data_IF_454262852133
#
_entry.id   IF_454262852133
#
_cell.length_a   1.000
_cell.length_b   1.000
_cell.length_c   1.000
_cell.angle_alpha   90.00
_cell.angle_beta   90.00
_cell.angle_gamma   90.00
#
_symmetry.space_group_name_H-M   'P 1'
#
loop_
_entity.id
_entity.type
_entity.pdbx_description
1 polymer ?
#
# COMPACT_ATOMS: atom_id res chain seq x y z
N UNK A 1 -34.60 12.65 14.10
CA UNK A 1 -34.36 11.12 13.64
C UNK A 1 -33.58 11.22 12.26
N UNK A 2 -32.08 11.06 12.50
CA UNK A 2 -31.04 10.88 11.55
C UNK A 2 -31.18 9.77 10.89
N UNK A 3 -31.78 9.52 9.37
CA UNK A 3 -31.71 8.31 9.00
C UNK A 3 -30.44 8.18 8.51
N UNK A 4 -29.61 7.06 9.59
CA UNK A 4 -28.54 6.17 8.61
C UNK A 4 -29.00 5.49 8.27
N UNK A 5 -28.76 6.05 6.57
CA UNK A 5 -28.50 4.66 5.73
C UNK A 5 -27.32 4.16 5.74
N UNK A 6 -27.53 2.88 6.08
CA UNK A 6 -26.66 1.87 6.04
C UNK A 6 -25.71 1.71 5.16
N UNK A 7 -24.79 2.75 4.98
CA UNK A 7 -23.57 2.44 4.08
C UNK A 7 -22.94 1.15 3.86
N UNK A 8 -23.47 0.04 3.34
CA UNK A 8 -23.20 -1.06 2.85
C UNK A 8 -21.51 -0.84 2.07
N UNK A 9 -20.57 -0.98 2.65
CA UNK A 9 -19.56 -1.20 1.58
C UNK A 9 -18.28 0.25 1.86
N UNK A 10 -18.47 0.74 3.06
CA UNK A 10 -17.12 1.53 4.02
C UNK A 10 -16.23 0.84 4.14
N UNK A 11 -16.17 -0.17 4.74
CA UNK A 11 -14.89 -1.23 5.10
C UNK A 11 -14.74 -2.11 3.99
N UNK A 12 -13.54 -1.87 3.66
CA UNK A 12 -12.56 -2.60 3.05
C UNK A 12 -11.58 -3.62 3.71
N UNK A 13 -11.64 -4.70 3.37
CA UNK A 13 -10.82 -5.56 4.22
C UNK A 13 -9.40 -5.77 2.92
N UNK A 14 -8.60 -5.44 3.91
CA UNK A 14 -7.31 -5.40 3.50
C UNK A 14 -6.03 -6.08 3.82
N UNK A 15 -6.35 -7.78 4.54
CA UNK A 15 -5.64 -8.56 4.81
C UNK A 15 -5.10 -9.50 3.97
N UNK A 16 -4.52 -10.50 4.56
CA UNK A 16 -3.54 -11.22 3.44
C UNK A 16 -4.46 -12.12 2.81
N UNK A 17 -5.65 -12.50 2.94
CA UNK A 17 -6.89 -12.87 2.37
C UNK A 17 -7.69 -12.31 1.50
N UNK A 18 -7.23 -11.13 1.12
CA UNK A 18 -7.79 -10.14 0.17
C UNK A 18 -7.24 -9.76 -0.94
N UNK A 19 -7.50 -9.11 -2.43
CA UNK A 19 -6.90 -8.77 -3.37
C UNK A 19 -5.62 -8.26 -3.01
N UNK A 20 -6.03 -7.06 -1.60
CA UNK A 20 -5.33 -5.97 -1.66
C UNK A 20 -3.99 -6.56 -0.01
N UNK A 21 -4.11 -7.67 0.08
CA UNK A 21 -3.24 -8.11 0.90
C UNK A 21 -1.61 -7.89 0.45
N UNK A 22 -1.24 -7.89 1.69
CA UNK A 22 1.09 -7.72 1.53
C UNK A 22 1.35 -9.20 1.07
N UNK A 23 1.56 -9.55 0.04
CA UNK A 23 1.89 -11.31 0.04
C UNK A 23 3.03 -11.34 0.73
N UNK A 24 3.91 -10.52 0.87
CA UNK A 24 5.53 -10.58 2.01
C UNK A 24 4.92 -11.02 3.97
N UNK A 25 5.75 -11.86 3.77
CA UNK A 25 5.47 -12.45 4.85
C UNK A 25 6.32 -11.78 5.79
N UNK A 26 6.05 -11.32 7.19
CA UNK A 26 6.81 -10.99 8.21
C UNK A 26 7.33 -12.39 9.28
N UNK A 27 8.59 -12.29 9.31
CA UNK A 27 9.34 -13.47 10.40
C UNK A 27 9.45 -12.75 12.02
N UNK A 28 9.59 -11.48 11.83
CA UNK A 28 10.19 -10.55 13.13
C UNK A 28 8.90 -9.37 12.91
N UNK A 29 8.87 -8.49 13.88
CA UNK A 29 8.53 -6.79 13.96
C UNK A 29 9.26 -6.23 13.78
N UNK A 30 11.09 -6.79 13.46
CA UNK A 30 11.73 -5.79 12.66
C UNK A 30 12.04 -5.93 10.93
N UNK A 31 11.26 -6.58 10.35
CA UNK A 31 10.39 -6.59 8.96
C UNK A 31 9.41 -5.88 8.67
N UNK A 32 8.86 -5.51 9.39
CA UNK A 32 7.46 -4.89 9.10
C UNK A 32 7.63 -3.27 7.93
N UNK A 33 8.77 -2.81 8.10
CA UNK A 33 9.19 -1.49 7.59
C UNK A 33 9.59 -2.46 5.95
N UNK A 34 10.24 -3.62 6.09
CA UNK A 34 11.03 -3.88 5.10
C UNK A 34 10.06 -4.49 3.98
N UNK A 35 8.79 -5.41 4.59
CA UNK A 35 7.82 -5.87 4.23
C UNK A 35 6.76 -5.10 3.27
N UNK A 36 6.32 -3.94 4.08
CA UNK A 36 5.63 -2.88 3.41
C UNK A 36 6.45 -1.64 2.72
N UNK A 37 7.83 -1.80 2.51
CA UNK A 37 8.96 -0.86 1.23
C UNK A 37 8.84 -2.01 0.00
N UNK A 38 8.68 -3.45 0.35
CA UNK A 38 8.76 -4.42 -0.63
C UNK A 38 7.11 -4.32 -1.40
N UNK A 39 6.52 -4.20 -0.92
CA UNK A 39 4.49 -4.07 -1.35
C UNK A 39 4.75 -2.73 -1.94
N UNK A 40 5.04 -1.80 -1.73
CA UNK A 40 4.67 -0.74 -2.92
C UNK A 40 5.42 -0.88 -4.26
N UNK A 41 6.37 -1.76 -4.15
CA UNK A 41 6.88 -2.16 -5.59
C UNK A 41 5.82 -3.15 -6.08
N UNK A 42 5.50 -4.21 -5.33
CA UNK A 42 4.87 -4.96 -5.27
C UNK A 42 3.26 -4.58 -6.30
N UNK A 43 3.11 -3.72 -5.37
CA UNK A 43 1.17 -2.97 -5.69
C UNK A 43 1.65 -2.24 -7.44
N UNK A 44 2.94 -1.54 -7.49
CA UNK A 44 2.98 -0.37 -8.80
C UNK A 44 3.07 -1.13 -10.12
N UNK A 45 4.04 -2.82 -9.51
CA UNK A 45 3.94 -3.68 -11.13
C UNK A 45 2.65 -4.31 -11.29
N UNK A 46 1.85 -4.67 -10.19
CA UNK A 46 0.30 -5.60 -10.61
C UNK A 46 -0.59 -4.56 -11.17
N UNK A 47 -0.45 -4.05 -12.35
CA UNK A 47 -1.24 -3.54 -13.45
C UNK A 47 -2.84 -3.61 -13.08
N UNK A 48 -3.35 -4.74 -12.90
CA UNK A 48 -4.78 -4.53 -12.61
C UNK A 48 -5.03 -4.74 -11.10
N UNK A 49 -4.34 -4.55 -10.01
CA UNK A 49 -4.79 -3.96 -8.47
C UNK A 49 -4.86 -2.40 -8.96
N UNK A 50 -3.67 -2.12 -9.31
CA UNK A 50 -3.01 -0.50 -9.71
C UNK A 50 -4.37 0.52 -10.19
N UNK A 51 -4.86 -0.75 -11.20
CA UNK A 51 -5.97 -0.08 -12.20
C UNK A 51 -7.60 0.07 -11.01
N UNK A 52 -7.59 -1.26 -10.05
CA UNK A 52 -8.88 -0.74 -9.52
C UNK A 52 -8.30 0.04 -7.94
N UNK A 53 -7.07 0.20 -7.91
CA UNK A 53 -6.91 1.30 -6.79
C UNK A 53 -7.73 2.37 -6.20
N UNK A 54 -8.12 3.33 -7.25
CA UNK A 54 -9.09 4.39 -7.20
C UNK A 54 -10.30 3.96 -6.60
N UNK A 55 -10.67 2.70 -6.08
CA UNK A 55 -11.90 2.41 -5.71
C UNK A 55 -11.80 2.24 -3.85
N UNK A 56 -10.67 2.23 -3.74
CA UNK A 56 -10.38 1.94 -1.81
C UNK A 56 -10.45 3.72 -2.00
N UNK A 57 -10.17 4.54 -3.09
CA UNK A 57 -10.59 6.66 -2.16
C UNK A 57 -11.64 6.25 -1.47
N UNK A 58 -11.24 6.87 -0.34
CA UNK A 58 -12.42 7.44 0.85
C UNK A 58 -12.99 5.88 1.51
N UNK A 59 -12.36 5.40 1.42
CA UNK A 59 -12.85 3.94 1.92
C UNK A 59 -11.96 3.84 3.54
N UNK A 60 -12.73 3.22 4.13
CA UNK A 60 -12.28 2.47 5.72
C UNK A 60 -10.93 1.30 5.82
N UNK A 61 -9.94 1.16 5.23
CA UNK A 61 -9.22 0.19 5.39
C UNK A 61 -8.70 -0.95 6.66
N UNK A 62 -9.62 -2.22 6.84
CA UNK A 62 -9.64 -2.89 7.91
C UNK A 62 -8.16 -4.12 7.49
N UNK A 63 -7.53 -3.83 8.42
CA UNK A 63 -6.34 -4.58 8.45
C UNK A 63 -5.81 -5.03 9.84
N UNK A 64 -5.62 -6.49 10.31
CA UNK A 64 -4.96 -6.82 11.43
C UNK A 64 -3.70 -5.93 12.03
N UNK A 65 -2.95 -5.38 11.14
CA UNK A 65 -1.94 -4.85 11.69
C UNK A 65 -1.76 -3.51 12.07
N UNK A 66 -2.84 -3.13 12.03
CA UNK A 66 -3.00 -1.43 12.54
C UNK A 66 -3.36 -1.78 13.85
N UNK A 67 -3.00 -0.42 15.33
CA UNK A 67 -2.47 0.40 14.65
C UNK A 67 -1.24 1.25 14.22
N UNK A 68 -0.35 -0.14 14.59
CA UNK A 68 1.09 -0.38 13.79
C UNK A 68 1.37 -0.58 12.12
N UNK A 69 2.94 0.35 11.88
CA UNK A 69 2.83 0.38 10.38
C UNK A 69 2.20 -0.63 9.60
N UNK A 70 1.24 -0.26 8.81
CA UNK A 70 0.74 -1.25 7.56
C UNK A 70 0.49 -0.82 6.17
N UNK A 71 0.70 -1.74 5.36
CA UNK A 71 0.20 -1.37 4.04
C UNK A 71 -0.97 -1.16 3.50
N UNK A 72 -2.11 -0.77 4.66
CA UNK A 72 -3.13 0.33 4.37
C UNK A 72 -2.50 1.75 4.13
N UNK A 73 -1.47 1.87 4.86
CA UNK A 73 -1.26 3.74 4.70
C UNK A 73 -0.76 3.53 2.58
N UNK A 74 0.25 2.30 2.08
CA UNK A 74 0.59 2.40 0.41
C UNK A 74 -0.78 2.48 -0.28
N UNK A 75 -2.03 1.63 0.06
CA UNK A 75 -2.98 1.61 -0.59
C UNK A 75 -3.96 3.21 -0.45
N UNK A 76 -3.79 3.92 0.67
CA UNK A 76 -4.54 5.07 1.04
C UNK A 76 -3.49 5.74 0.46
N UNK A 77 -2.38 6.42 0.25
CA UNK A 77 -1.83 6.77 -0.81
C UNK A 77 -1.72 7.30 -2.16
N UNK A 78 -1.70 5.92 -2.23
CA UNK A 78 -2.07 6.09 -3.91
C UNK A 78 -3.78 6.16 -4.53
N UNK A 79 -4.68 6.15 -3.45
CA UNK A 79 -5.86 5.59 -3.92
C UNK A 79 -6.25 7.71 -4.02
N UNK A 80 -5.42 8.04 -3.34
CA UNK A 80 -6.25 9.40 -2.52
C UNK A 80 -5.38 10.65 -3.90
N UNK A 81 -4.27 9.61 -4.62
CA UNK A 81 -3.25 10.24 -5.74
C UNK A 81 -3.38 10.13 -6.92
N UNK A 82 -4.01 10.19 -7.97
CA UNK A 82 -4.54 9.69 -8.99
C UNK A 82 -3.23 9.88 -9.57
N UNK A 83 -2.95 11.40 -9.39
CA UNK A 83 -1.76 11.95 -10.32
C UNK A 83 -0.51 11.41 -10.18
N UNK A 84 0.02 10.54 -9.13
CA UNK A 84 0.94 10.19 -8.82
C UNK A 84 1.35 9.07 -9.49
N UNK A 85 -0.10 7.67 -9.40
CA UNK A 85 -0.30 6.56 -9.90
C UNK A 85 -0.10 6.92 -11.77
N UNK A 86 -0.78 8.00 -12.11
CA UNK A 86 -0.84 8.36 -13.74
C UNK A 86 0.85 8.61 -13.82
N UNK A 87 1.37 9.41 -13.21
CA UNK A 87 2.78 9.97 -13.59
C UNK A 87 3.29 8.66 -13.59
N UNK A 88 3.59 7.64 -12.58
CA UNK A 88 4.36 6.33 -12.55
C UNK A 88 3.95 5.67 -13.78
N UNK A 89 2.70 5.27 -14.29
CA UNK A 89 2.53 4.59 -15.42
C UNK A 89 3.15 4.94 -16.74
N UNK A 90 2.99 6.65 -16.67
CA UNK A 90 3.53 6.99 -18.25
C UNK A 90 5.35 7.30 -17.55
N UNK A 91 5.55 6.33 -16.54
CA UNK A 91 7.40 6.84 -16.62
C UNK A 91 7.86 7.54 -16.08
N UNK A 92 6.86 8.67 -15.36
CA UNK A 92 7.52 9.96 -15.21
C UNK A 92 8.09 10.14 -14.06
N UNK A 93 7.28 8.96 -13.14
CA UNK A 93 7.71 9.62 -11.15
C UNK A 93 8.23 7.63 -11.25
N UNK A 94 9.30 7.78 -10.85
CA UNK A 94 10.14 6.47 -10.29
C UNK A 94 9.14 5.70 -9.08
N UNK A 95 9.48 4.51 -9.31
CA UNK A 95 8.93 3.70 -7.60
C UNK A 95 9.23 4.04 -6.63
N UNK A 96 10.45 3.86 -6.35
CA UNK A 96 11.63 4.32 -5.34
C UNK A 96 11.12 5.57 -4.55
N UNK A 97 10.92 6.77 -5.74
CA UNK A 97 10.47 8.18 -5.19
C UNK A 97 9.08 7.98 -4.69
N UNK A 98 8.00 6.95 -4.76
CA UNK A 98 6.87 6.91 -4.52
C UNK A 98 7.06 6.03 -3.08
N UNK A 99 8.01 5.22 -3.10
CA UNK A 99 8.11 4.16 -1.91
C UNK A 99 8.44 5.67 -0.60
N UNK A 100 9.53 6.34 -0.86
CA UNK A 100 10.45 7.25 -0.40
C UNK A 100 8.88 8.47 0.01
N UNK A 101 8.18 8.88 -0.37
CA UNK A 101 7.07 9.43 -0.08
C UNK A 101 6.22 9.28 0.59
N UNK A 102 6.12 7.83 0.52
CA UNK A 102 4.94 7.12 0.94
C UNK A 102 6.19 6.90 2.70
N UNK A 103 6.70 6.72 2.64
CA UNK A 103 7.64 6.32 4.35
C UNK A 103 7.95 7.52 4.72
N UNK A 104 8.52 8.86 4.23
CA UNK A 104 8.57 9.95 4.96
C UNK A 104 7.29 10.38 5.32
N UNK A 105 6.09 10.46 4.90
CA UNK A 105 4.47 11.05 4.62
C UNK A 105 4.37 10.14 6.33
N UNK A 106 5.08 9.12 6.70
CA UNK A 106 4.47 7.98 7.58
C UNK A 106 5.15 8.17 8.97
N UNK A 107 6.47 8.95 9.02
CA UNK A 107 8.04 8.67 9.61
C UNK A 107 8.13 7.66 9.58
N UNK A 108 8.69 6.52 8.78
CA UNK A 108 8.81 5.49 8.92
C UNK A 108 10.42 5.53 8.17
N UNK A 109 11.41 4.87 9.24
CA UNK A 109 12.87 4.44 8.42
C UNK A 109 12.73 3.74 7.06
N UNK A 110 13.43 4.21 5.99
CA UNK A 110 13.93 3.56 4.75
C UNK A 110 14.60 2.23 5.23
N UNK A 111 13.73 0.86 4.49
CA UNK A 111 15.10 -0.02 4.57
C UNK A 111 15.79 0.06 3.68
N UNK A 112 17.45 -0.27 4.21
CA UNK A 112 18.71 -0.67 3.66
C UNK A 112 18.70 -1.52 2.28
N UNK A 113 19.24 -0.51 1.21
CA UNK A 113 19.06 -1.52 -0.33
C UNK A 113 19.83 -2.70 -0.05
N UNK A 114 20.94 -3.04 0.96
CA UNK A 114 21.24 -4.60 0.18
C UNK A 114 20.32 -5.77 0.71
N UNK A 115 19.61 -5.25 1.31
CA UNK A 115 18.39 -6.31 1.70
C UNK A 115 17.12 -6.34 1.03
N UNK A 116 17.43 -5.45 -0.09
CA UNK A 116 16.05 -5.57 -1.55
C UNK A 116 16.87 -6.21 -2.36
N UNK A 117 18.28 -6.62 -2.11
CA UNK A 117 18.29 -7.15 -3.77
C UNK A 117 18.18 -8.78 -4.50
N UNK A 118 16.86 -8.82 -3.82
CA UNK A 118 15.69 -10.63 -3.99
C UNK A 118 14.58 -9.43 -4.42
N UNK A 119 14.45 -8.54 -4.70
CA UNK A 119 12.79 -7.81 -5.05
C UNK A 119 12.51 -8.08 -6.32
N UNK A 120 13.12 -9.13 -7.05
CA UNK A 120 12.58 -9.37 -8.18
C UNK A 120 13.04 -10.92 -8.95
N UNK A 121 13.44 -11.70 -8.30
CA UNK A 121 13.25 -12.89 -8.16
C UNK A 121 11.79 -13.58 -7.20
N UNK A 122 11.12 -14.11 -8.39
CA UNK A 122 9.42 -14.54 -7.93
C UNK A 122 9.60 -16.09 -8.46
#
# INVERSE_FOLDING_TARGET
MHNASCVSGLHVRIDRKSKWGNPFKMDSEKDRLTVIWKYVFYILEKNRLLEDIGFLDNKILACWCSPSPCHGNVLIYLAERPEIVKGYKEGKIKARRIATDIFNLNGWNIPEERKQANLFKF
#
